data_IF_005926246209
#
_entry.id   IF_005926246209
#
_cell.length_a   1.000
_cell.length_b   1.000
_cell.length_c   1.000
_cell.angle_alpha   90.00
_cell.angle_beta   90.00
_cell.angle_gamma   90.00
#
_symmetry.space_group_name_H-M   'P 1'
#
loop_
_entity.id
_entity.type
_entity.pdbx_description
1 polymer ?
#
# COMPACT_ATOMS: atom_id res chain seq x y z
N UNK A 1 14.91 -36.05 27.54
CA UNK A 1 13.59 -35.19 27.51
C UNK A 1 13.79 -33.90 27.52
N UNK A 2 15.18 -33.21 27.89
CA UNK A 2 15.45 -31.83 27.80
C UNK A 2 15.49 -31.14 26.44
N UNK A 3 16.42 -32.18 25.90
CA UNK A 3 16.74 -31.37 24.37
C UNK A 3 15.52 -31.54 23.15
N UNK A 4 14.62 -31.81 23.82
CA UNK A 4 12.77 -32.34 23.00
C UNK A 4 12.22 -30.97 23.31
N UNK A 5 12.11 -30.43 24.40
CA UNK A 5 11.83 -28.76 24.71
C UNK A 5 12.73 -28.31 24.77
N UNK A 6 14.06 -28.37 24.30
CA UNK A 6 14.69 -26.75 23.69
C UNK A 6 14.39 -26.92 21.66
N UNK A 7 13.99 -27.91 21.34
CA UNK A 7 13.62 -28.19 19.82
C UNK A 7 11.97 -27.67 19.79
N UNK A 8 11.50 -27.77 21.07
CA UNK A 8 9.68 -27.31 20.83
C UNK A 8 9.97 -25.95 21.11
N UNK A 9 10.83 -24.95 21.73
CA UNK A 9 10.65 -23.59 22.26
C UNK A 9 11.43 -23.05 20.69
N UNK A 10 12.13 -23.60 19.91
CA UNK A 10 12.96 -23.05 18.99
C UNK A 10 11.88 -23.27 17.14
N UNK A 11 10.92 -24.00 17.32
CA UNK A 11 10.25 -24.37 16.41
C UNK A 11 8.82 -23.34 16.71
N UNK A 12 8.47 -23.05 17.88
CA UNK A 12 7.89 -21.79 18.04
C UNK A 12 8.50 -20.52 17.85
N UNK A 13 9.86 -19.66 18.36
CA UNK A 13 10.24 -18.65 17.68
C UNK A 13 10.57 -18.61 16.14
N UNK A 14 10.32 -19.62 15.48
CA UNK A 14 10.07 -19.50 13.97
C UNK A 14 9.12 -18.95 13.32
N UNK A 15 7.84 -19.27 14.09
CA UNK A 15 6.50 -19.68 13.67
C UNK A 15 6.85 -17.26 13.96
N UNK A 16 7.18 -16.70 14.33
CA UNK A 16 7.04 -15.27 15.30
C UNK A 16 7.83 -14.53 14.48
N UNK A 17 8.74 -15.01 13.24
CA UNK A 17 9.06 -14.27 12.45
C UNK A 17 8.62 -14.30 11.36
N UNK A 18 7.72 -14.91 10.57
CA UNK A 18 7.31 -15.93 9.55
C UNK A 18 5.83 -13.92 9.81
N UNK A 19 5.37 -13.37 10.71
CA UNK A 19 4.35 -12.92 10.44
C UNK A 19 4.94 -11.22 10.29
N UNK A 20 6.24 -11.03 10.21
CA UNK A 20 6.57 -9.53 9.87
C UNK A 20 6.78 -9.16 8.76
N UNK A 21 6.59 -10.10 7.58
CA UNK A 21 6.42 -9.67 6.51
C UNK A 21 5.39 -9.37 5.21
N UNK A 22 4.64 -9.02 6.24
CA UNK A 22 3.16 -8.64 5.42
C UNK A 22 2.78 -6.66 5.06
N UNK A 23 3.03 -6.26 5.01
CA UNK A 23 3.50 -4.86 4.50
C UNK A 23 3.59 -5.01 2.99
N UNK A 24 2.32 -5.50 2.49
CA UNK A 24 1.50 -4.99 0.84
C UNK A 24 1.87 -3.75 1.21
N UNK A 25 2.40 -2.75 1.24
CA UNK A 25 1.79 -0.99 0.98
C UNK A 25 1.68 -0.82 -0.36
N UNK A 26 1.59 -1.80 -1.50
CA UNK A 26 0.92 -1.37 -2.72
C UNK A 26 -0.29 -1.64 -2.93
N UNK A 27 -0.51 -0.28 -3.67
CA UNK A 27 -2.07 -0.15 -4.12
C UNK A 27 -2.49 -1.48 -4.42
N UNK A 28 -3.48 -1.99 -4.70
CA UNK A 28 -4.57 -3.24 -4.93
C UNK A 28 -4.75 -3.09 -6.85
N UNK A 29 -4.79 -1.33 -6.82
CA UNK A 29 -4.79 -1.06 -8.28
C UNK A 29 -4.81 0.59 -8.62
N UNK A 30 -4.26 0.55 -9.38
CA UNK A 30 -3.96 1.92 -10.38
C UNK A 30 -4.65 2.28 -11.22
N UNK A 31 -5.43 3.30 -11.72
CA UNK A 31 -6.09 3.72 -12.84
C UNK A 31 -4.97 4.76 -13.10
N UNK A 32 -4.58 4.66 -14.43
CA UNK A 32 -4.35 5.91 -15.19
C UNK A 32 -5.02 6.37 -16.66
N UNK A 33 -5.08 7.42 -16.68
CA UNK A 33 -6.37 7.93 -17.42
C UNK A 33 -5.48 9.25 -18.28
N UNK A 34 -5.39 9.11 -19.13
CA UNK A 34 -4.90 9.64 -20.49
C UNK A 34 -6.36 10.77 -21.42
N UNK A 35 -6.38 12.19 -20.88
CA UNK A 35 -7.59 12.93 -21.74
C UNK A 35 -6.57 13.89 -22.97
N UNK A 36 -6.53 13.07 -24.07
CA UNK A 36 -6.74 13.80 -25.35
C UNK A 36 -6.83 15.27 -25.31
N UNK A 37 -5.85 16.09 -25.91
CA UNK A 37 -6.25 17.96 -26.03
C UNK A 37 -6.75 18.47 -24.78
N UNK A 38 -5.90 17.58 -24.04
CA UNK A 38 -6.47 18.94 -22.21
C UNK A 38 -5.37 19.55 -22.51
N UNK A 39 -5.86 20.90 -21.92
CA UNK A 39 -5.20 22.17 -21.98
C UNK A 39 -4.55 22.93 -20.40
N UNK A 40 -4.05 23.29 -19.97
CA UNK A 40 -2.95 23.49 -18.59
C UNK A 40 -4.40 24.50 -18.10
N UNK A 41 -4.74 25.30 -18.83
CA UNK A 41 -5.36 26.40 -18.35
C UNK A 41 -7.08 26.23 -17.69
N UNK A 42 -7.62 24.55 -18.21
CA UNK A 42 -8.62 24.09 -17.49
C UNK A 42 -8.31 23.39 -16.11
N UNK A 43 -7.08 23.11 -15.67
CA UNK A 43 -7.00 22.96 -14.19
C UNK A 43 -7.34 23.68 -13.46
N UNK A 44 -6.86 25.09 -13.73
CA UNK A 44 -7.16 26.52 -12.32
C UNK A 44 -9.02 26.81 -12.77
N UNK A 45 -9.43 26.84 -13.91
CA UNK A 45 -10.53 27.16 -14.26
C UNK A 45 -11.72 26.77 -13.69
N UNK A 46 -11.21 25.20 -13.14
CA UNK A 46 -12.83 24.34 -12.68
C UNK A 46 -11.99 23.77 -11.49
N UNK A 47 -11.13 24.32 -10.91
CA UNK A 47 -10.43 24.03 -9.27
C UNK A 47 -11.31 23.86 -8.27
N UNK A 48 -12.22 24.58 -8.41
CA UNK A 48 -13.55 24.58 -7.44
C UNK A 48 -14.65 23.41 -7.44
N UNK A 49 -14.14 22.85 -8.57
CA UNK A 49 -14.97 21.36 -9.12
C UNK A 49 -14.29 20.00 -9.14
N UNK A 50 -13.40 20.59 -8.53
CA UNK A 50 -12.71 19.55 -7.84
C UNK A 50 -12.87 18.79 -6.40
N UNK A 51 -12.91 17.50 -6.08
CA UNK A 51 -13.14 16.66 -5.00
C UNK A 51 -11.85 16.82 -4.38
N UNK A 52 -11.89 16.92 -2.90
CA UNK A 52 -10.51 17.03 -1.91
C UNK A 52 -9.94 15.57 -2.51
N UNK A 53 -8.89 15.48 -2.13
CA UNK A 53 -7.64 14.60 -2.46
C UNK A 53 -7.46 13.74 -3.45
N UNK A 54 -8.14 14.48 -4.76
CA UNK A 54 -7.50 13.98 -5.86
C UNK A 54 -6.84 15.19 -6.14
N UNK A 55 -7.08 15.94 -7.63
CA UNK A 55 -6.71 17.06 -8.63
C UNK A 55 -6.23 18.35 -7.71
N UNK A 56 -6.85 18.17 -7.03
CA UNK A 56 -6.71 19.50 -5.32
C UNK A 56 -5.94 19.02 -4.50
N UNK A 57 -4.30 18.85 -4.74
CA UNK A 57 -3.44 18.74 -3.45
C UNK A 57 -2.64 20.38 -3.48
#
# INVERSE_FOLDING_TARGET
MKKKYLLLILSILQCWLAQAQLSNERPKLVVGVVVDQMRYDYLFRYYEKYGDGGFKR
#
